data_IF_927310332946
#
_entry.id   IF_927310332946
#
_cell.length_a   1.000
_cell.length_b   1.000
_cell.length_c   1.000
_cell.angle_alpha   90.00
_cell.angle_beta   90.00
_cell.angle_gamma   90.00
#
_symmetry.space_group_name_H-M   'P 1'
#
loop_
_entity.id
_entity.type
_entity.pdbx_description
1 polymer ?
#
# COMPACT_ATOMS: atom_id res chain seq x y z
N UNK A 1 6.83 10.03 -8.87
CA UNK A 1 7.26 8.91 -8.81
C UNK A 1 6.53 7.62 -8.41
N UNK A 2 5.97 6.97 -9.27
CA UNK A 2 4.41 6.28 -9.16
C UNK A 2 5.17 4.62 -8.19
N UNK A 3 6.49 4.49 -9.17
CA UNK A 3 6.43 2.65 -8.50
C UNK A 3 7.95 2.95 -7.90
N UNK A 4 7.95 2.07 -6.77
CA UNK A 4 8.86 2.26 -5.53
C UNK A 4 9.94 1.22 -6.41
N UNK A 5 11.37 1.94 -5.89
CA UNK A 5 12.57 1.57 -6.66
C UNK A 5 12.87 1.73 -7.97
N UNK A 6 12.30 2.54 -8.61
CA UNK A 6 12.55 2.71 -9.74
C UNK A 6 12.76 3.84 -9.96
N UNK A 7 13.92 4.60 -9.74
CA UNK A 7 15.00 6.02 -10.27
C UNK A 7 14.66 6.46 -11.24
N UNK A 8 14.97 8.02 -11.13
CA UNK A 8 15.03 9.08 -12.57
C UNK A 8 15.99 8.15 -13.81
N UNK A 9 16.64 8.10 -12.82
CA UNK A 9 17.71 6.65 -14.13
C UNK A 9 17.48 5.86 -14.95
N UNK A 10 16.40 5.01 -13.83
CA UNK A 10 16.06 4.26 -14.37
C UNK A 10 14.99 4.30 -15.36
N UNK A 11 14.15 5.30 -15.26
CA UNK A 11 13.16 5.73 -15.68
C UNK A 11 13.53 6.40 -16.85
N UNK A 12 14.57 7.45 -17.34
CA UNK A 12 15.25 7.78 -18.41
C UNK A 12 15.75 6.87 -19.27
N UNK A 13 16.51 5.48 -18.88
CA UNK A 13 16.93 4.04 -19.44
C UNK A 13 15.72 3.67 -20.64
N UNK A 14 14.90 3.09 -19.44
CA UNK A 14 13.36 2.94 -19.78
C UNK A 14 12.94 3.59 -21.21
N UNK A 15 12.72 5.19 -20.84
CA UNK A 15 12.17 5.65 -22.09
C UNK A 15 13.41 5.93 -23.39
N UNK A 16 14.45 5.97 -23.11
CA UNK A 16 15.62 6.42 -24.23
C UNK A 16 16.05 4.56 -25.08
N UNK A 17 15.66 3.96 -24.06
CA UNK A 17 15.55 2.68 -24.88
C UNK A 17 14.18 2.25 -25.55
N UNK A 18 13.28 2.78 -25.04
CA UNK A 18 12.06 2.61 -26.15
C UNK A 18 11.50 3.48 -27.12
N UNK A 19 12.61 4.61 -27.00
CA UNK A 19 12.68 5.89 -27.81
C UNK A 19 13.54 5.19 -29.73
N UNK A 20 14.41 4.64 -29.11
CA UNK A 20 15.61 4.25 -30.24
C UNK A 20 15.14 2.46 -30.22
N UNK A 21 14.69 2.03 -29.71
CA UNK A 21 14.74 0.38 -29.98
C UNK A 21 12.72 0.00 -30.54
N UNK A 22 12.15 0.80 -29.96
CA UNK A 22 10.69 0.85 -30.26
C UNK A 22 10.24 0.16 -29.07
N UNK A 23 8.42 -0.51 -29.43
CA UNK A 23 8.23 -0.79 -28.01
C UNK A 23 8.81 -2.14 -27.26
N UNK A 24 8.76 -2.79 -26.26
CA UNK A 24 9.59 -3.84 -25.64
C UNK A 24 8.41 -5.16 -26.30
N UNK A 25 9.15 -6.15 -26.46
CA UNK A 25 8.62 -7.48 -27.07
C UNK A 25 8.20 -8.46 -26.07
N UNK A 26 8.86 -8.33 -25.00
CA UNK A 26 9.11 -9.12 -23.87
C UNK A 26 10.06 -8.86 -22.47
N UNK A 27 9.57 -9.38 -21.38
CA UNK A 27 10.63 -8.90 -20.04
C UNK A 27 11.86 -8.50 -20.24
N UNK A 28 12.57 -9.86 -21.34
CA UNK A 28 14.11 -10.28 -21.04
C UNK A 28 14.29 -8.82 -22.09
N UNK A 29 13.81 -8.72 -23.21
CA UNK A 29 13.90 -7.33 -24.04
C UNK A 29 14.30 -6.38 -23.51
N UNK A 30 12.85 -5.98 -22.51
CA UNK A 30 13.64 -4.91 -21.46
C UNK A 30 14.20 -4.87 -20.67
N UNK A 31 14.96 -6.02 -20.33
CA UNK A 31 16.13 -6.07 -19.23
C UNK A 31 17.48 -6.31 -20.35
N UNK A 32 17.00 -6.43 -21.39
CA UNK A 32 18.68 -6.84 -22.18
C UNK A 32 19.02 -5.37 -22.46
N UNK A 33 17.99 -4.73 -22.93
CA UNK A 33 18.03 -3.06 -23.56
C UNK A 33 18.59 -1.94 -22.86
N UNK A 34 17.73 -1.95 -21.16
CA UNK A 34 17.32 -1.32 -20.04
C UNK A 34 18.84 -1.56 -19.17
N UNK A 35 19.47 -2.90 -18.74
CA UNK A 35 20.02 -3.10 -17.87
C UNK A 35 19.66 -2.91 -16.56
N UNK A 36 18.53 -2.79 -16.34
CA UNK A 36 18.22 -2.02 -14.84
C UNK A 36 18.19 -3.06 -13.89
N UNK A 37 18.35 -2.53 -12.27
CA UNK A 37 18.83 -4.02 -11.23
C UNK A 37 17.58 -4.24 -10.98
N UNK A 38 17.92 -5.81 -10.25
CA UNK A 38 17.06 -6.71 -9.49
C UNK A 38 15.76 -6.47 -9.20
N UNK A 39 15.98 -5.18 -7.98
CA UNK A 39 15.04 -4.25 -7.33
C UNK A 39 13.80 -4.27 -8.38
N UNK A 40 14.45 -2.81 -9.36
CA UNK A 40 13.23 -2.26 -10.48
C UNK A 40 12.82 -3.11 -10.84
N UNK A 41 13.16 -4.67 -11.35
CA UNK A 41 12.39 -5.64 -11.71
C UNK A 41 11.26 -6.01 -10.66
N UNK A 42 11.56 -6.19 -9.67
CA UNK A 42 10.82 -6.85 -8.55
C UNK A 42 9.84 -6.06 -8.52
N UNK A 43 10.10 -4.21 -8.41
CA UNK A 43 8.74 -3.58 -8.43
C UNK A 43 8.49 -3.41 -10.00
N UNK A 44 8.53 -3.38 -10.99
CA UNK A 44 8.05 -3.43 -12.33
C UNK A 44 7.17 -4.82 -12.42
N UNK A 45 7.58 -5.64 -12.06
CA UNK A 45 6.36 -6.85 -11.94
C UNK A 45 5.60 -6.72 -10.82
N UNK A 46 5.83 -6.20 -9.67
CA UNK A 46 5.09 -6.47 -8.60
C UNK A 46 3.57 -4.86 -8.58
N UNK A 47 3.95 -3.93 -9.42
CA UNK A 47 3.17 -3.49 -10.11
C UNK A 47 2.41 -3.60 -11.18
N UNK A 48 2.33 -4.91 -11.72
CA UNK A 48 1.69 -4.98 -12.85
C UNK A 48 2.27 -4.39 -14.04
N UNK A 49 3.21 -3.79 -14.29
CA UNK A 49 3.81 -3.10 -15.50
C UNK A 49 4.16 -4.11 -16.63
N UNK A 50 4.71 -5.16 -16.02
CA UNK A 50 5.32 -6.05 -17.10
C UNK A 50 4.13 -7.23 -17.38
N UNK A 51 2.59 -7.23 -17.36
CA UNK A 51 1.61 -7.58 -17.67
C UNK A 51 1.63 -7.53 -19.12
N UNK A 52 1.69 -6.75 -19.77
CA UNK A 52 1.66 -6.29 -21.35
C UNK A 52 2.39 -6.71 -22.31
N UNK A 53 3.67 -7.28 -21.32
CA UNK A 53 4.78 -8.23 -22.16
C UNK A 53 4.63 -9.67 -21.83
N UNK A 54 3.27 -9.90 -21.40
CA UNK A 54 3.15 -11.65 -21.34
C UNK A 54 3.65 -12.15 -19.47
N UNK A 55 3.67 -11.15 -18.62
CA UNK A 55 4.83 -11.59 -17.32
C UNK A 55 3.62 -10.97 -16.18
N UNK A 56 3.10 -12.30 -15.32
CA UNK A 56 2.12 -11.78 -14.20
C UNK A 56 3.07 -11.61 -13.10
N UNK A 57 1.93 -10.92 -12.48
CA UNK A 57 3.01 -10.12 -10.81
C UNK A 57 4.24 -11.29 -10.68
N UNK A 58 3.32 -12.53 -9.64
CA UNK A 58 4.12 -13.90 -9.29
C UNK A 58 4.73 -14.21 -9.89
N UNK A 59 4.86 -14.62 -11.45
CA UNK A 59 5.96 -15.08 -12.62
C UNK A 59 7.07 -14.12 -12.56
N UNK A 60 7.03 -12.40 -12.64
CA UNK A 60 7.38 -11.08 -12.94
C UNK A 60 9.07 -11.33 -11.75
N UNK A 61 7.84 -10.97 -10.24
CA UNK A 61 8.83 -11.34 -9.16
C UNK A 61 9.69 -12.54 -8.98
N UNK A 62 8.89 -13.77 -8.70
CA UNK A 62 10.32 -14.57 -9.68
C UNK A 62 11.24 -14.55 -10.42
N UNK A 63 11.00 -13.91 -11.63
CA UNK A 63 11.96 -13.87 -12.76
C UNK A 63 12.87 -13.10 -12.21
N UNK A 64 12.68 -11.63 -11.68
CA UNK A 64 13.44 -10.37 -11.62
C UNK A 64 15.05 -10.34 -11.42
N UNK A 65 15.38 -11.95 -10.41
CA UNK A 65 16.50 -12.34 -10.07
C UNK A 65 17.63 -12.47 -11.66
N UNK A 66 16.87 -13.06 -12.63
CA UNK A 66 17.26 -13.43 -13.82
C UNK A 66 17.02 -12.32 -14.41
N UNK A 67 16.00 -11.49 -14.44
CA UNK A 67 15.97 -10.26 -15.57
C UNK A 67 17.46 -9.00 -14.89
N UNK A 68 17.23 -9.18 -14.05
CA UNK A 68 18.87 -8.20 -13.19
C UNK A 68 20.05 -8.91 -13.86
N UNK A 69 20.16 -9.76 -13.74
CA UNK A 69 21.34 -10.76 -15.02
C UNK A 69 21.54 -9.96 -16.18
N UNK A 70 20.38 -9.36 -17.40
CA UNK A 70 20.51 -9.27 -18.76
C UNK A 70 21.11 -7.49 -18.25
N UNK A 71 21.25 -7.40 -19.81
CA UNK A 71 21.87 -5.99 -20.06
C UNK A 71 22.86 -5.78 -21.08
N UNK A 72 23.05 -4.24 -21.78
CA UNK A 72 23.16 -4.28 -22.89
C UNK A 72 25.04 -4.57 -23.19
N UNK A 73 25.54 -4.60 -21.75
CA UNK A 73 26.65 -4.69 -21.77
C UNK A 73 27.04 -6.28 -21.32
N UNK A 74 25.94 -6.98 -21.51
CA UNK A 74 26.08 -8.39 -21.09
C UNK A 74 25.79 -9.46 -22.00
N UNK A 75 26.29 -10.00 -22.32
CA UNK A 75 26.24 -11.38 -23.54
C UNK A 75 25.02 -12.20 -22.73
N UNK A 76 23.65 -12.20 -23.93
CA UNK A 76 22.37 -13.28 -23.65
C UNK A 76 23.03 -14.46 -23.34
N UNK A 77 24.04 -14.97 -22.27
CA UNK A 77 24.06 -16.48 -22.42
C UNK A 77 23.68 -17.20 -20.97
N UNK A 78 21.84 -17.59 -21.30
CA UNK A 78 21.18 -18.21 -20.86
C UNK A 78 20.35 -18.08 -21.00
N UNK A 79 19.38 -19.40 -21.76
CA UNK A 79 18.20 -19.27 -21.09
C UNK A 79 17.57 -19.10 -19.84
N UNK A 80 16.88 -18.50 -19.41
CA UNK A 80 16.23 -17.95 -18.29
C UNK A 80 15.58 -19.78 -17.45
N UNK A 81 15.79 -20.23 -16.79
CA UNK A 81 14.96 -21.12 -16.34
C UNK A 81 13.29 -20.69 -16.31
N UNK A 82 12.66 -21.95 -16.89
CA UNK A 82 11.29 -21.45 -17.37
C UNK A 82 10.43 -21.24 -15.85
N UNK A 83 9.86 -20.48 -15.84
CA UNK A 83 8.76 -19.96 -14.58
C UNK A 83 8.16 -21.05 -14.07
N UNK A 84 8.21 -21.71 -13.35
CA UNK A 84 7.58 -22.80 -12.37
C UNK A 84 5.95 -22.45 -12.92
N UNK A 85 5.02 -23.66 -12.84
CA UNK A 85 3.84 -23.62 -11.95
C UNK A 85 3.65 -22.72 -11.16
N UNK A 86 3.50 -21.61 -10.88
CA UNK A 86 3.24 -20.71 -9.91
C UNK A 86 1.67 -21.02 -9.97
N UNK A 87 1.20 -20.92 -8.40
CA UNK A 87 -0.49 -20.39 -8.74
C UNK A 87 -0.80 -18.99 -8.94
N UNK A 88 -1.95 -18.66 -9.24
CA UNK A 88 -2.48 -17.22 -9.50
C UNK A 88 -2.32 -16.61 -8.46
N UNK A 89 -2.19 -15.65 -8.26
CA UNK A 89 -2.17 -14.28 -7.06
C UNK A 89 -3.82 -14.40 -6.46
N UNK A 90 -4.19 -14.47 -5.15
CA UNK A 90 -5.27 -13.96 -4.80
C UNK A 90 -5.46 -12.28 -4.78
N UNK A 91 -6.84 -11.71 -4.21
CA UNK A 91 -6.65 -10.90 -4.34
C UNK A 91 -6.24 -10.14 -3.05
N UNK A 92 -5.89 -10.95 -1.92
CA UNK A 92 -5.27 -9.95 -0.90
C UNK A 92 -3.84 -10.07 -1.23
N UNK A 93 -3.03 -11.11 -1.75
CA UNK A 93 -1.36 -11.43 -2.35
C UNK A 93 -1.62 -9.72 -3.46
N UNK A 94 -2.52 -9.49 -4.13
CA UNK A 94 -2.74 -8.93 -5.46
C UNK A 94 -2.22 -6.96 -4.78
N UNK A 95 -3.34 -7.24 -3.92
CA UNK A 95 -3.15 -6.00 -3.32
C UNK A 95 -1.93 -5.65 -2.58
N UNK A 96 -1.45 -6.56 -1.93
CA UNK A 96 -0.27 -6.42 -1.21
C UNK A 96 0.60 -6.05 -1.97
N UNK A 97 0.85 -6.72 -3.19
CA UNK A 97 2.12 -6.09 -4.02
C UNK A 97 1.64 -4.42 -4.53
N UNK A 98 0.26 -4.31 -4.59
CA UNK A 98 0.31 -3.20 -5.45
C UNK A 98 0.51 -2.05 -4.24
N UNK A 99 -0.14 -2.19 -3.16
CA UNK A 99 0.17 -1.25 -1.73
C UNK A 99 2.25 -1.37 -1.72
N UNK A 100 2.61 -2.62 -1.95
CA UNK A 100 4.20 -2.05 -2.21
C UNK A 100 5.14 -1.79 -2.79
N UNK A 101 4.40 -1.85 -4.44
CA UNK A 101 4.88 -1.11 -5.52
C UNK A 101 4.88 0.01 -5.99
N UNK A 102 3.53 0.77 -5.74
CA UNK A 102 2.89 1.70 -6.06
C UNK A 102 2.33 2.56 -5.16
N UNK A 103 1.63 2.09 -3.97
CA UNK A 103 1.25 2.31 -2.95
C UNK A 103 -0.28 2.56 -3.31
N UNK A 104 -0.80 2.31 -4.02
CA UNK A 104 -1.95 2.58 -4.57
C UNK A 104 -2.76 1.40 -5.00
N UNK A 105 -3.76 1.07 -4.51
CA UNK A 105 -4.80 -0.35 -4.88
C UNK A 105 -6.32 0.28 -5.99
N UNK A 106 -6.54 -0.85 -6.47
CA UNK A 106 -7.88 -0.34 -7.39
C UNK A 106 -9.14 -1.23 -6.41
N UNK A 107 -8.53 -1.63 -5.30
CA UNK A 107 -9.89 -2.17 -4.24
C UNK A 107 -9.01 -1.64 -2.99
N UNK A 108 -9.85 -0.95 -2.03
CA UNK A 108 -9.25 -0.12 -0.74
C UNK A 108 -9.01 -1.63 0.21
N UNK A 109 -7.86 -1.33 0.92
CA UNK A 109 -7.39 -2.78 1.84
C UNK A 109 -8.18 -2.66 2.75
N UNK A 110 -8.86 -2.06 3.30
CA UNK A 110 -9.99 -2.02 4.64
C UNK A 110 -11.10 -3.10 4.36
N UNK A 111 -11.42 -2.89 2.25
CA UNK A 111 -12.41 -3.70 2.16
C UNK A 111 -11.89 -5.85 2.78
N UNK A 112 -11.04 -5.81 2.52
CA UNK A 112 -10.33 -6.99 2.99
C UNK A 112 -10.41 -7.78 4.24
N UNK A 113 -10.93 -6.63 5.40
CA UNK A 113 -11.15 -6.94 6.33
C UNK A 113 -12.23 -6.23 6.96
N UNK A 114 -13.31 -5.82 6.16
CA UNK A 114 -14.48 -5.13 6.76
C UNK A 114 -15.58 -6.31 7.44
N UNK A 115 -15.44 -7.51 6.91
CA UNK A 115 -16.66 -8.14 7.70
C UNK A 115 -16.15 -8.18 8.95
N UNK A 116 -14.78 -8.36 9.08
CA UNK A 116 -14.47 -8.64 10.77
C UNK A 116 -14.01 -7.25 11.51
N UNK A 117 -14.21 -6.18 10.73
CA UNK A 117 -14.53 -4.95 11.35
C UNK A 117 -15.68 -4.89 12.07
N UNK A 118 -16.69 -4.92 11.15
CA UNK A 118 -17.83 -4.95 11.34
C UNK A 118 -18.27 -6.10 12.18
N UNK A 119 -18.27 -7.29 12.46
CA UNK A 119 -18.15 -8.03 13.44
C UNK A 119 -17.52 -7.45 14.81
N UNK A 120 -16.86 -6.71 15.19
CA UNK A 120 -16.41 -6.27 16.11
C UNK A 120 -17.10 -4.38 16.46
N UNK A 121 -17.87 -4.79 15.36
CA UNK A 121 -18.54 -3.17 15.64
C UNK A 121 -17.94 -1.88 15.21
N UNK A 122 -16.91 -2.08 14.50
CA UNK A 122 -16.37 -0.85 13.84
C UNK A 122 -17.01 0.09 12.71
N UNK A 123 -17.58 0.75 12.61
CA UNK A 123 -18.27 1.92 11.67
C UNK A 123 -17.82 1.96 10.59
N UNK A 124 -18.19 2.38 9.32
CA UNK A 124 -17.71 2.88 8.26
C UNK A 124 -17.52 4.52 8.16
N UNK A 125 -16.64 4.52 7.88
CA UNK A 125 -16.58 6.24 7.60
C UNK A 125 -17.83 7.52 7.03
N UNK A 126 -17.65 6.51 6.50
CA UNK A 126 -19.51 7.07 5.45
C UNK A 126 -20.35 6.98 6.49
N UNK A 127 -20.59 6.19 7.42
CA UNK A 127 -21.65 5.98 8.23
C UNK A 127 -21.87 6.73 9.09
N UNK A 128 -20.10 7.02 9.77
CA UNK A 128 -20.36 7.80 10.84
C UNK A 128 -20.02 9.25 10.65
N UNK A 129 -19.59 9.64 9.14
CA UNK A 129 -19.86 11.33 8.71
C UNK A 129 -21.54 11.81 8.28
N UNK A 130 -22.44 10.43 8.43
CA UNK A 130 -24.04 10.65 8.22
C UNK A 130 -24.57 10.98 9.78
N UNK A 131 -24.05 10.53 10.99
CA UNK A 131 -24.56 10.94 12.33
C UNK A 131 -24.17 12.77 12.48
N UNK A 132 -23.54 13.13 11.84
CA UNK A 132 -23.30 14.69 12.05
C UNK A 132 -23.85 15.48 13.69
N UNK A 133 -23.40 14.31 14.80
CA UNK A 133 -24.05 14.25 16.17
C UNK A 133 -22.62 14.72 17.17
N UNK A 134 -22.60 15.92 17.66
CA UNK A 134 -21.66 16.11 19.03
C UNK A 134 -22.01 15.03 19.89
N UNK A 135 -20.68 14.84 20.33
CA UNK A 135 -20.33 13.87 21.25
C UNK A 135 -20.62 12.42 21.71
N UNK A 136 -21.09 12.33 20.46
CA UNK A 136 -21.36 10.54 19.99
C UNK A 136 -20.04 9.53 20.23
N UNK A 137 -20.21 8.90 20.92
CA UNK A 137 -18.87 7.64 21.29
C UNK A 137 -19.81 6.37 19.94
N UNK A 138 -18.32 7.00 19.13
CA UNK A 138 -17.59 5.53 18.30
C UNK A 138 -16.49 4.42 18.10
N UNK A 139 -16.60 3.64 17.04
CA UNK A 139 -15.05 2.92 16.96
C UNK A 139 -15.49 2.96 15.25
N UNK A 140 -14.49 3.32 14.65
CA UNK A 140 -14.30 3.82 13.42
C UNK A 140 -12.71 2.87 13.08
N UNK A 141 -12.36 2.22 12.24
CA UNK A 141 -11.39 1.74 11.63
C UNK A 141 -11.10 2.27 10.10
N UNK A 142 -9.89 2.43 9.84
CA UNK A 142 -9.38 2.55 8.44
C UNK A 142 -7.78 2.53 8.10
N UNK A 143 -7.24 3.42 7.73
CA UNK A 143 -5.84 3.26 7.22
C UNK A 143 -5.51 5.13 7.48
N UNK A 144 -4.60 5.05 8.22
CA UNK A 144 -4.16 6.51 8.38
C UNK A 144 -3.23 7.05 6.85
N UNK A 145 -3.73 8.10 6.50
CA UNK A 145 -2.64 8.45 4.60
C UNK A 145 -2.24 9.79 5.29
N UNK A 146 -1.89 10.56 6.31
CA UNK A 146 -1.85 11.75 6.50
C UNK A 146 -1.59 11.94 7.98
N UNK A 147 -0.40 12.27 8.85
CA UNK A 147 -0.52 12.80 9.66
C UNK A 147 0.33 14.31 10.12
N UNK A 148 -0.15 15.14 10.93
CA UNK A 148 0.25 16.25 10.62
C UNK A 148 -0.14 16.92 12.05
N UNK A 149 1.50 17.73 13.08
CA UNK A 149 1.24 18.23 13.60
C UNK A 149 1.65 19.52 13.57
N UNK A 150 0.73 20.42 13.28
CA UNK A 150 0.90 21.54 13.26
C UNK A 150 1.46 22.48 14.85
N UNK A 151 2.29 22.99 14.10
CA UNK A 151 3.23 24.17 15.47
C UNK A 151 2.80 25.03 16.23
N UNK A 152 1.45 25.54 15.81
CA UNK A 152 0.47 26.33 16.41
C UNK A 152 -0.54 25.34 17.37
N UNK A 153 -0.69 24.28 17.27
CA UNK A 153 -1.81 23.58 17.75
C UNK A 153 -1.35 22.71 19.58
N UNK A 154 -0.42 23.05 19.95
CA UNK A 154 -0.01 23.13 21.15
C UNK A 154 0.17 21.70 21.15
N UNK A 155 0.98 20.90 20.57
CA UNK A 155 1.15 19.40 20.48
C UNK A 155 -0.12 18.52 19.79
N UNK A 156 -1.48 19.22 19.62
CA UNK A 156 -2.53 18.47 19.04
C UNK A 156 -1.97 17.56 17.84
N UNK A 157 -2.50 16.82 17.25
CA UNK A 157 -2.12 15.64 16.01
C UNK A 157 -3.12 15.57 15.35
N UNK A 158 -3.36 15.58 13.84
CA UNK A 158 -4.41 15.64 12.97
C UNK A 158 -3.88 14.56 12.08
N UNK A 159 -4.76 13.07 11.85
CA UNK A 159 -4.51 11.78 11.30
C UNK A 159 -6.07 11.93 10.11
N UNK A 160 -5.33 11.52 9.01
CA UNK A 160 -6.70 11.39 7.65
C UNK A 160 -6.81 9.72 8.15
N UNK A 161 -8.14 9.20 8.69
CA UNK A 161 -8.55 8.29 8.32
C UNK A 161 -9.24 7.85 7.34
N UNK A 162 -8.64 6.91 6.18
CA UNK A 162 -9.82 6.20 5.02
C UNK A 162 -9.99 4.72 5.18
N UNK A 163 -11.47 4.82 4.94
CA UNK A 163 -11.77 3.34 4.40
C UNK A 163 -12.10 3.24 2.43
N UNK A 164 -12.75 2.10 2.50
CA UNK A 164 -13.59 2.24 1.40
C UNK A 164 -14.45 3.03 1.21
N UNK A 165 -15.12 3.79 2.08
CA UNK A 165 -16.11 4.81 1.72
C UNK A 165 -16.23 6.24 2.04
N UNK A 166 -14.68 6.28 2.42
CA UNK A 166 -14.47 8.01 2.40
C UNK A 166 -13.09 7.90 3.60
N UNK A 167 -13.03 9.66 3.57
CA UNK A 167 -12.19 10.01 4.42
C UNK A 167 -13.04 10.77 5.70
N UNK A 168 -11.98 10.55 7.01
CA UNK A 168 -12.32 11.39 8.44
C UNK A 168 -11.17 12.21 8.73
N UNK A 169 -11.64 13.39 9.39
CA UNK A 169 -10.19 14.14 10.05
C UNK A 169 -10.42 13.20 11.57
N UNK A 170 -9.30 13.04 12.52
CA UNK A 170 -8.59 12.57 13.46
C UNK A 170 -8.22 13.06 14.25
N UNK A 171 -8.67 13.78 15.30
CA UNK A 171 -7.99 14.81 16.32
C UNK A 171 -7.27 14.09 17.10
N UNK A 172 -6.06 13.74 17.67
CA UNK A 172 -5.24 13.06 18.70
C UNK A 172 -4.54 14.85 19.48
N UNK A 173 -5.41 14.26 20.89
CA UNK A 173 -4.46 14.94 21.93
C UNK A 173 -3.39 14.30 22.59
N UNK A 174 -2.53 15.02 23.37
CA UNK A 174 -1.15 15.17 23.01
C UNK A 174 -0.99 14.00 24.41
N UNK A 175 -2.19 13.77 25.53
CA UNK A 175 -2.01 12.64 26.22
C UNK A 175 -2.32 11.42 25.39
N UNK A 176 -3.40 11.14 24.20
CA UNK A 176 -3.74 10.17 23.36
C UNK A 176 -2.52 9.82 22.94
N UNK A 177 -1.94 10.64 22.08
CA UNK A 177 -0.39 10.15 21.50
C UNK A 177 0.32 9.56 22.17
N UNK A 178 0.76 10.43 23.25
CA UNK A 178 1.95 9.84 23.96
C UNK A 178 1.43 8.11 24.71
N UNK A 179 -0.03 7.75 25.20
CA UNK A 179 -0.47 6.39 25.70
C UNK A 179 -0.09 5.63 24.45
N UNK A 180 -0.49 6.30 23.12
CA UNK A 180 -0.48 4.94 22.11
C UNK A 180 0.17 5.15 21.32
N UNK A 181 1.49 5.81 21.92
CA UNK A 181 2.42 6.44 20.82
C UNK A 181 2.93 5.52 19.43
N UNK A 182 3.53 4.16 20.08
CA UNK A 182 3.89 3.27 18.57
C UNK A 182 2.92 2.53 17.71
N UNK A 183 1.26 2.84 18.15
CA UNK A 183 0.30 2.55 17.49
C UNK A 183 0.16 4.01 16.43
N UNK A 184 -0.16 5.13 16.61
CA UNK A 184 0.02 6.53 16.73
C UNK A 184 0.75 6.96 15.55
N UNK A 185 2.00 6.56 15.79
CA UNK A 185 3.51 6.83 14.75
C UNK A 185 3.42 5.93 13.78
N UNK A 186 3.22 4.74 13.92
CA UNK A 186 3.50 3.83 12.98
C UNK A 186 2.64 2.60 12.35
N UNK A 187 1.71 2.21 12.97
CA UNK A 187 0.86 1.33 12.19
C UNK A 187 -0.18 2.08 11.37
N UNK A 188 -0.11 1.03 9.65
CA UNK A 188 -0.74 2.18 8.92
C UNK A 188 -2.29 1.93 8.88
N UNK A 189 -2.87 0.85 9.18
CA UNK A 189 -3.79 0.38 9.79
C UNK A 189 -4.51 0.28 11.40
N UNK A 190 -5.10 0.94 11.74
CA UNK A 190 -6.28 1.53 13.08
C UNK A 190 -7.43 1.34 13.11
N UNK A 191 -7.97 0.94 14.34
CA UNK A 191 -9.36 0.99 15.10
C UNK A 191 -9.00 2.19 16.52
N UNK A 192 -10.15 3.13 15.88
CA UNK A 192 -10.48 4.25 17.41
C UNK A 192 -11.37 4.51 17.48
N UNK A 193 -11.26 4.29 19.08
CA UNK A 193 -12.49 4.81 19.71
C UNK A 193 -12.49 5.97 19.75
N UNK A 194 -13.27 7.16 19.56
CA UNK A 194 -13.56 8.65 19.46
C UNK A 194 -14.98 8.90 20.52
N UNK A 195 -14.65 10.16 20.10
CA UNK A 195 -15.76 10.69 20.31
C UNK A 195 -16.46 12.00 18.89
N UNK A 196 -16.91 11.90 18.33
CA UNK A 196 -17.62 12.70 17.58
C UNK A 196 -17.72 14.30 17.22
N UNK A 197 -17.01 15.06 17.07
CA UNK A 197 -17.44 16.52 17.20
C UNK A 197 -18.07 16.84 15.84
N UNK A 198 -19.10 17.55 15.87
CA UNK A 198 -19.80 18.09 14.47
C UNK A 198 -19.76 19.90 14.77
N UNK A 199 -18.77 20.14 13.80
CA UNK A 199 -18.68 21.75 13.58
C UNK A 199 -18.64 22.34 12.42
N UNK A 200 -18.78 23.65 12.27
CA UNK A 200 -19.08 24.28 10.89
C UNK A 200 -18.83 23.47 9.91
N UNK A 201 -19.93 22.66 9.89
CA UNK A 201 -20.34 21.64 8.48
C UNK A 201 -19.21 20.43 8.22
N UNK A 202 -18.23 20.44 9.09
CA UNK A 202 -17.36 18.98 9.67
C UNK A 202 -17.54 18.45 10.29
N UNK A 203 -17.64 17.04 10.35
CA UNK A 203 -17.36 15.97 11.30
C UNK A 203 -15.46 15.37 11.75
N UNK A 204 -14.68 15.76 12.92
CA UNK A 204 -14.29 15.20 13.33
C UNK A 204 -14.30 14.03 14.58
N UNK A 205 -13.22 13.20 14.32
CA UNK A 205 -13.29 12.46 15.85
C UNK A 205 -12.03 12.93 16.66
N UNK A 206 -12.29 13.12 17.80
CA UNK A 206 -11.81 13.24 18.84
C UNK A 206 -11.07 11.89 19.05
N UNK A 207 -10.01 11.35 19.01
CA UNK A 207 -9.68 10.19 19.51
C UNK A 207 -9.33 9.97 21.03
N UNK A 208 -9.77 8.88 21.97
CA UNK A 208 -9.51 8.42 23.09
C UNK A 208 -8.50 7.33 23.20
N UNK A 209 -8.59 6.31 22.03
CA UNK A 209 -7.68 5.00 22.14
C UNK A 209 -7.78 4.37 20.67
N UNK A 210 -6.19 4.31 20.84
CA UNK A 210 -5.79 3.32 19.62
C UNK A 210 -5.29 2.22 19.40
N UNK A 211 -5.87 1.31 18.80
CA UNK A 211 -4.79 -0.19 18.55
C UNK A 211 -4.52 -0.27 17.05
N UNK A 212 -4.06 -1.27 16.65
CA UNK A 212 -3.70 -1.87 15.14
C UNK A 212 -5.16 -2.81 14.91
N UNK A 213 -5.36 -1.73 13.73
CA UNK A 213 -6.34 -3.03 13.30
C UNK A 213 -5.78 -4.74 13.04
N UNK A 214 -7.20 -5.46 13.06
CA UNK A 214 -6.84 -6.74 13.11
C UNK A 214 -6.02 -7.37 12.01
N UNK A 215 -4.82 -7.81 11.70
CA UNK A 215 -3.89 -7.94 10.80
C UNK A 215 -4.48 -9.07 10.52
N UNK A 216 -4.20 -9.47 9.32
CA UNK A 216 -4.83 -11.43 8.93
C UNK A 216 -3.93 -11.90 9.81
N UNK A 217 -4.18 -13.30 10.78
CA UNK A 217 -3.13 -14.07 11.18
C UNK A 217 -2.89 -14.97 10.05
N UNK A 218 -1.22 -15.10 9.42
CA UNK A 218 -0.53 -15.64 8.96
C UNK A 218 -0.30 -16.72 9.53
N UNK A 219 -1.00 -17.80 9.42
CA UNK A 219 -0.79 -19.45 10.22
C UNK A 219 1.19 -19.60 10.25
N UNK A 220 1.49 -19.81 12.09
CA UNK A 220 2.64 -20.19 11.34
C UNK A 220 3.41 -21.32 11.16
N UNK A 221 3.80 -21.27 9.78
CA UNK A 221 4.40 -22.76 9.21
C UNK A 221 5.58 -22.62 10.11
N UNK A 222 5.48 -23.35 11.07
CA UNK A 222 6.48 -23.85 11.91
C UNK A 222 7.02 -25.16 11.31
N UNK A 223 8.06 -25.78 10.81
CA UNK A 223 8.96 -26.42 10.16
C UNK A 223 8.82 -27.69 11.21
N UNK A 224 8.02 -28.31 10.43
CA UNK A 224 8.29 -30.06 10.77
C UNK A 224 9.71 -30.53 10.45
#
# INVERSE_FOLDING_TARGET
RYVRDLGEGDITRIEAARFTGGPFESPEDLAQRTGLPVASHEALAASGALASLGLAKRAGMWMAGHLGMLGPERLALGTGTPVPDLPAMDETETIAADLWSTGITTTHPVTLIRDRLSDDGVMKVSDVLRLRSNRAKITVGGIVTHRQRPETARGVRFFNLEDETGIMNVILMPAVWEAHYEVARKAVGVVIDGTLEYKDGVTNLVARSLRPWPAPTVPSRDFR
#
